data_IF_963556857731
#
_entry.id   IF_963556857731
#
_cell.length_a   1.000
_cell.length_b   1.000
_cell.length_c   1.000
_cell.angle_alpha   90.00
_cell.angle_beta   90.00
_cell.angle_gamma   90.00
#
_symmetry.space_group_name_H-M   'P 1'
#
loop_
_entity.id
_entity.type
_entity.pdbx_description
1 polymer ?
#
# COMPACT_ATOMS: atom_id res chain seq x y z
N UNK A 1 8.95 15.87 0.85
CA UNK A 1 10.75 16.26 0.92
C UNK A 1 11.20 14.76 0.95
N UNK A 2 12.73 15.04 0.63
CA UNK A 2 13.56 13.80 0.04
C UNK A 2 13.53 12.62 1.77
N UNK A 3 13.57 13.56 2.77
CA UNK A 3 13.65 13.01 4.03
C UNK A 3 12.73 12.63 4.37
N UNK A 4 11.65 12.46 4.08
CA UNK A 4 10.16 11.44 4.91
C UNK A 4 9.59 10.65 3.58
N UNK A 5 10.21 10.49 2.45
CA UNK A 5 10.23 9.35 1.50
C UNK A 5 10.10 8.55 2.19
N UNK A 6 11.19 7.89 3.49
CA UNK A 6 10.81 6.40 3.85
C UNK A 6 9.55 6.13 4.21
N UNK A 7 8.77 7.04 5.11
CA UNK A 7 7.24 7.04 6.13
C UNK A 7 6.48 6.18 4.87
N UNK A 8 6.55 6.45 3.31
CA UNK A 8 5.83 5.54 2.92
C UNK A 8 6.10 4.20 2.81
N UNK A 9 7.00 3.73 3.15
CA UNK A 9 7.14 1.98 3.30
C UNK A 9 6.61 1.68 4.51
N UNK A 10 6.55 2.60 5.73
CA UNK A 10 5.57 1.94 6.51
C UNK A 10 4.31 2.19 6.95
N UNK A 11 3.85 3.08 6.26
CA UNK A 11 1.91 3.65 6.61
C UNK A 11 1.23 2.59 5.31
N UNK A 12 0.79 1.80 6.05
CA UNK A 12 -0.12 0.78 5.39
C UNK A 12 -1.16 1.75 4.42
N UNK A 13 -2.01 2.37 4.90
CA UNK A 13 -2.15 3.75 4.08
C UNK A 13 -1.71 4.04 2.88
N UNK A 14 -0.52 3.78 2.09
CA UNK A 14 0.54 4.00 1.26
C UNK A 14 0.18 2.98 0.33
N UNK A 15 0.31 1.76 0.85
CA UNK A 15 0.08 0.76 -0.18
C UNK A 15 -1.48 0.00 -0.28
N UNK A 16 -2.61 0.14 0.41
CA UNK A 16 -4.08 0.21 0.09
C UNK A 16 -3.73 1.25 -1.30
N UNK A 17 -3.73 2.61 -0.55
CA UNK A 17 -4.21 3.25 -1.72
C UNK A 17 -3.65 3.37 -3.29
N UNK A 18 -2.59 2.21 -3.48
CA UNK A 18 -1.69 1.95 -4.73
C UNK A 18 -2.59 1.10 -5.07
N UNK A 19 -3.65 -0.30 -3.60
CA UNK A 19 -3.60 -1.20 -4.57
C UNK A 19 -5.49 -0.83 -5.13
N UNK A 20 -6.31 0.42 -4.22
CA UNK A 20 -7.41 1.06 -4.88
C UNK A 20 -7.18 1.53 -5.88
N UNK A 21 -5.99 2.60 -6.85
CA UNK A 21 -5.83 3.11 -7.57
C UNK A 21 -5.55 2.18 -8.82
N UNK A 22 -4.94 1.16 -8.60
CA UNK A 22 -4.35 -0.25 -9.53
C UNK A 22 -6.17 -0.62 -9.77
N UNK A 23 -6.98 -0.90 -8.93
CA UNK A 23 -8.22 -1.71 -8.79
C UNK A 23 -9.30 -0.88 -9.84
N UNK A 24 -9.06 0.56 -9.72
CA UNK A 24 -9.85 1.59 -9.95
C UNK A 24 -9.47 1.85 -11.93
N UNK A 25 -8.58 1.91 -11.53
CA UNK A 25 -8.08 2.53 -13.29
C UNK A 25 -6.72 1.60 -14.03
N UNK A 26 -7.06 0.03 -13.19
CA UNK A 26 -6.37 -1.02 -13.74
C UNK A 26 -7.65 -1.45 -15.31
N UNK A 27 -7.35 -1.08 -16.35
CA UNK A 27 -8.44 -1.31 -17.31
C UNK A 27 -9.94 -1.10 -17.57
N UNK A 28 -10.41 -0.73 -18.42
CA UNK A 28 -11.93 -0.41 -18.58
C UNK A 28 -12.36 0.95 -18.12
N UNK A 29 -11.73 2.57 -18.16
CA UNK A 29 -12.09 3.63 -17.96
C UNK A 29 -13.05 3.99 -19.11
N UNK A 30 -14.03 3.19 -19.91
CA UNK A 30 -15.23 3.72 -20.47
C UNK A 30 -14.80 4.13 -22.46
N UNK A 31 -13.53 4.40 -22.64
CA UNK A 31 -12.87 4.54 -23.51
C UNK A 31 -11.65 4.38 -23.91
N UNK A 32 -10.75 3.96 -25.05
CA UNK A 32 -9.72 3.95 -25.61
C UNK A 32 -8.75 5.22 -25.00
N UNK A 33 -9.69 6.08 -25.37
CA UNK A 33 -8.43 7.55 -25.10
C UNK A 33 -8.32 7.62 -23.34
N UNK A 34 -9.16 7.06 -22.84
CA UNK A 34 -9.58 7.18 -21.32
C UNK A 34 -8.60 6.54 -20.79
N UNK A 35 -8.54 5.04 -20.94
CA UNK A 35 -7.36 4.12 -20.64
C UNK A 35 -5.71 4.71 -20.59
N UNK A 36 -6.00 5.34 -22.01
CA UNK A 36 -4.90 6.36 -22.03
C UNK A 36 -4.10 7.09 -20.67
N UNK A 37 -5.34 7.54 -20.08
CA UNK A 37 -5.22 9.16 -19.42
C UNK A 37 -5.28 8.41 -18.00
N UNK A 38 -6.17 7.04 -17.39
CA UNK A 38 -5.56 6.08 -16.51
C UNK A 38 -4.44 5.58 -16.33
N UNK A 39 -3.45 5.03 -17.05
CA UNK A 39 -2.61 4.57 -17.36
C UNK A 39 -1.60 5.46 -17.08
N UNK A 40 -1.42 6.81 -17.34
CA UNK A 40 -0.85 8.06 -16.80
C UNK A 40 -1.03 8.27 -15.21
N UNK A 41 -1.88 8.13 -14.92
CA UNK A 41 -2.55 8.59 -13.60
C UNK A 41 -1.82 7.36 -12.65
N UNK A 42 -1.79 5.96 -13.28
CA UNK A 42 -1.10 4.47 -12.71
C UNK A 42 0.06 5.13 -12.59
N UNK A 43 1.23 5.36 -13.59
CA UNK A 43 2.45 5.81 -13.90
C UNK A 43 2.83 7.02 -12.97
N UNK A 44 2.07 7.84 -12.96
CA UNK A 44 2.40 9.02 -12.02
C UNK A 44 2.27 8.85 -10.37
N UNK A 45 1.30 7.71 -10.09
CA UNK A 45 1.43 7.44 -8.99
C UNK A 45 2.66 6.32 -8.20
N UNK A 46 3.53 5.77 -9.62
CA UNK A 46 4.03 4.71 -9.72
C UNK A 46 3.40 3.28 -9.03
N UNK A 47 2.42 3.38 -9.51
CA UNK A 47 1.36 2.23 -8.88
C UNK A 47 1.93 1.13 -10.05
N UNK A 48 2.62 -0.23 -9.99
CA UNK A 48 2.76 -0.93 -11.29
C UNK A 48 2.10 -2.32 -10.96
N UNK A 49 1.40 -2.44 -11.74
CA UNK A 49 0.25 -3.35 -11.80
C UNK A 49 0.72 -4.55 -11.53
N UNK A 50 1.85 -5.15 -12.09
CA UNK A 50 2.88 -6.46 -11.97
C UNK A 50 3.13 -6.52 -9.82
N UNK A 51 3.59 -5.75 -9.07
CA UNK A 51 3.82 -5.62 -8.14
C UNK A 51 2.64 -5.37 -6.84
N UNK A 52 0.92 -5.78 -7.27
CA UNK A 52 0.37 -5.52 -6.42
C UNK A 52 0.29 -6.89 -5.27
N UNK A 53 0.92 -7.57 -5.61
CA UNK A 53 1.10 -9.30 -4.37
C UNK A 53 2.17 -8.88 -4.01
N UNK A 54 2.92 -7.68 -3.85
CA UNK A 54 3.93 -7.50 -2.86
C UNK A 54 3.06 -6.22 -2.13
N UNK A 55 2.14 -5.47 -2.61
CA UNK A 55 2.01 -4.36 -1.79
C UNK A 55 0.34 -5.50 -0.43
N UNK A 56 -0.15 -6.61 -0.79
CA UNK A 56 -0.72 -7.82 -0.05
C UNK A 56 0.03 -8.29 1.30
N UNK A 57 1.83 -8.53 0.80
CA UNK A 57 2.43 -9.02 1.11
C UNK A 57 2.95 -8.18 2.45
N UNK A 58 2.93 -6.71 1.89
CA UNK A 58 3.60 -5.54 2.88
C UNK A 58 2.20 -5.45 4.13
N UNK A 59 1.10 -5.80 3.43
CA UNK A 59 -0.10 -5.49 4.84
C UNK A 59 -0.10 -6.43 5.70
N UNK A 60 0.16 -7.39 5.14
CA UNK A 60 0.16 -8.75 6.05
C UNK A 60 1.41 -8.07 6.85
N UNK A 61 2.69 -8.16 6.77
CA UNK A 61 3.79 -8.12 7.36
C UNK A 61 3.64 -6.74 8.33
N UNK A 62 3.40 -5.42 7.97
CA UNK A 62 3.05 -4.60 9.11
C UNK A 62 1.98 -5.03 10.35
N UNK A 63 0.81 -5.63 9.58
CA UNK A 63 -0.37 -6.40 10.79
C UNK A 63 0.43 -7.11 11.62
N UNK A 64 1.63 -8.34 11.07
CA UNK A 64 2.05 -9.27 12.38
C UNK A 64 3.02 -8.42 13.01
N UNK A 65 3.43 -7.49 12.22
CA UNK A 65 4.46 -6.56 13.70
C UNK A 65 3.90 -5.67 14.67
N UNK A 66 2.38 -5.24 14.71
CA UNK A 66 1.92 -4.46 14.88
C UNK A 66 1.00 -4.90 16.17
N UNK A 67 0.73 -6.44 15.54
CA UNK A 67 -0.03 -7.32 16.47
C UNK A 67 1.19 -7.98 17.63
N UNK A 68 2.07 -8.43 17.11
CA UNK A 68 3.27 -8.85 17.79
C UNK A 68 3.29 -8.34 19.07
N UNK A 69 3.90 -6.98 18.27
CA UNK A 69 4.39 -5.56 19.55
C UNK A 69 3.14 -5.48 20.18
N UNK A 70 2.28 -4.93 20.19
CA UNK A 70 0.83 -5.28 21.07
C UNK A 70 0.52 -6.32 22.11
N UNK A 71 1.14 -7.78 21.65
CA UNK A 71 1.38 -8.90 22.29
C UNK A 71 2.13 -8.35 23.84
N UNK A 72 3.50 -7.94 22.66
CA UNK A 72 4.61 -8.04 23.63
C UNK A 72 4.33 -6.86 24.98
N UNK A 73 3.46 -5.83 24.51
CA UNK A 73 3.53 -4.71 25.67
C UNK A 73 2.54 -5.56 26.49
N UNK A 74 1.48 -5.98 25.74
CA UNK A 74 0.64 -5.84 26.95
C UNK A 74 1.22 -7.40 27.77
N UNK A 75 1.68 -8.45 27.34
CA UNK A 75 2.65 -9.27 28.33
C UNK A 75 3.14 -8.71 29.44
N UNK A 76 4.24 -7.59 28.67
CA UNK A 76 5.50 -6.86 30.04
C UNK A 76 4.49 -5.96 30.51
N UNK A 77 3.22 -5.71 30.64
CA UNK A 77 2.49 -4.76 31.78
C UNK A 77 1.92 -5.80 32.52
N UNK A 78 1.59 -7.08 31.86
CA UNK A 78 0.80 -8.36 32.54
C UNK A 78 1.90 -8.61 33.91
N UNK A 79 3.08 -8.80 33.42
CA UNK A 79 4.35 -9.46 34.20
C UNK A 79 4.67 -8.43 35.46
N UNK A 80 4.72 -7.13 35.42
CA UNK A 80 5.14 -5.94 36.04
C UNK A 80 3.92 -5.35 36.82
#
# INVERSE_FOLDING_TARGET
PVWLRWLQYIMPLSYAVNLVMDYEFNQDCGSEQANINCQNILDIAGSDSDDIWWYWLALVAIFVVLRSVALVCLKRKAEK
#
